data_IF_981224002726
#
_entry.id   IF_981224002726
#
_cell.length_a   1.000
_cell.length_b   1.000
_cell.length_c   1.000
_cell.angle_alpha   90.00
_cell.angle_beta   90.00
_cell.angle_gamma   90.00
#
_symmetry.space_group_name_H-M   'P 1'
#
loop_
_entity.id
_entity.type
_entity.pdbx_description
1 polymer ?
#
# COMPACT_ATOMS: atom_id res chain seq x y z
N UNK A 1 8.26 -2.13 0.95
CA UNK A 1 8.86 -0.54 0.43
C UNK A 1 10.75 -0.46 0.37
N UNK A 2 11.28 0.02 -0.60
CA UNK A 2 12.73 0.06 -0.57
C UNK A 2 13.12 1.35 -0.45
N UNK A 3 14.07 1.48 0.99
CA UNK A 3 14.77 3.14 1.54
C UNK A 3 16.01 2.96 0.63
N UNK A 4 16.07 4.14 -0.59
CA UNK A 4 17.24 4.00 -1.34
C UNK A 4 17.60 5.28 -0.78
N UNK A 5 19.11 5.65 -0.95
CA UNK A 5 19.88 6.93 -0.38
C UNK A 5 20.23 8.19 -1.38
N UNK A 6 19.55 8.84 -1.71
CA UNK A 6 19.52 9.75 -2.43
C UNK A 6 20.75 10.90 -1.67
N UNK A 7 21.11 11.33 -0.47
CA UNK A 7 21.89 12.21 0.19
C UNK A 7 22.87 11.92 0.35
N UNK A 8 24.12 12.84 0.58
CA UNK A 8 25.40 12.63 0.60
C UNK A 8 25.88 13.60 1.68
N UNK A 9 26.45 12.22 2.89
CA UNK A 9 26.51 12.61 4.41
C UNK A 9 28.34 11.89 4.50
N UNK A 10 29.23 13.02 4.42
CA UNK A 10 30.60 12.34 4.67
C UNK A 10 30.48 11.11 5.67
N UNK A 11 30.27 11.53 6.88
CA UNK A 11 29.73 10.72 7.89
C UNK A 11 29.24 9.72 7.72
N UNK A 12 28.42 9.03 7.54
CA UNK A 12 28.08 7.97 6.99
C UNK A 12 28.35 7.21 5.72
N UNK A 13 28.85 6.07 5.89
CA UNK A 13 29.97 5.45 4.96
C UNK A 13 28.64 4.84 3.95
N UNK A 14 29.27 4.67 3.13
CA UNK A 14 28.69 3.39 2.06
C UNK A 14 29.22 2.38 1.85
N UNK A 15 28.76 1.36 1.80
CA UNK A 15 29.40 -0.08 1.22
C UNK A 15 30.13 0.26 0.04
N UNK A 16 30.09 0.66 -1.20
CA UNK A 16 30.28 0.92 -2.39
C UNK A 16 31.38 1.92 -2.09
N UNK A 17 31.64 2.52 -1.03
CA UNK A 17 32.38 3.85 -1.22
C UNK A 17 31.68 5.11 -1.88
N UNK A 18 30.62 4.88 -2.63
CA UNK A 18 30.03 5.88 -3.08
C UNK A 18 28.66 5.90 -3.26
N UNK A 19 27.49 6.99 -3.04
CA UNK A 19 26.24 6.75 -3.22
C UNK A 19 25.93 7.27 -4.42
N UNK A 20 25.14 6.12 -5.62
CA UNK A 20 24.74 5.54 -6.40
C UNK A 20 23.41 4.67 -6.68
N UNK A 21 22.10 5.36 -6.35
CA UNK A 21 21.06 5.10 -5.94
C UNK A 21 20.19 3.84 -6.82
N UNK A 22 21.11 3.71 -8.28
CA UNK A 22 20.34 2.76 -9.37
C UNK A 22 21.34 1.64 -9.31
N UNK A 23 22.50 1.73 -8.38
CA UNK A 23 23.55 0.73 -8.02
C UNK A 23 23.04 -0.12 -7.12
N UNK A 24 22.27 0.75 -5.88
CA UNK A 24 22.05 0.06 -4.80
C UNK A 24 20.73 -0.98 -5.24
N UNK A 25 19.38 -0.29 -5.87
CA UNK A 25 18.48 -1.00 -6.36
C UNK A 25 18.70 -2.08 -7.00
N UNK A 26 19.56 -2.06 -7.98
CA UNK A 26 20.35 -3.23 -8.41
C UNK A 26 20.73 -4.39 -8.12
N UNK A 27 21.31 -3.95 -6.70
CA UNK A 27 21.84 -5.08 -6.16
C UNK A 27 20.93 -5.55 -5.09
N UNK A 28 19.57 -4.92 -4.56
CA UNK A 28 18.69 -5.55 -3.81
C UNK A 28 18.07 -6.32 -4.63
N UNK A 29 17.04 -5.77 -5.50
CA UNK A 29 16.56 -6.52 -6.84
C UNK A 29 17.46 -7.77 -7.20
N UNK A 30 18.67 -7.81 -7.33
CA UNK A 30 19.20 -9.20 -7.74
C UNK A 30 19.23 -10.26 -6.23
N UNK A 31 19.42 -9.78 -5.26
CA UNK A 31 19.13 -10.68 -4.09
C UNK A 31 18.05 -10.58 -3.59
N UNK A 32 16.85 -10.07 -4.31
CA UNK A 32 15.63 -10.37 -3.83
C UNK A 32 15.22 -11.74 -4.90
N UNK A 33 15.85 -11.75 -6.19
CA UNK A 33 15.46 -12.41 -6.76
C UNK A 33 16.22 -13.82 -6.78
N UNK A 34 17.68 -13.88 -6.48
CA UNK A 34 18.32 -14.71 -5.92
C UNK A 34 17.45 -15.94 -5.05
N UNK A 35 16.70 -14.90 -3.88
CA UNK A 35 16.04 -15.77 -2.74
C UNK A 35 15.24 -16.32 -3.06
N UNK A 36 14.26 -15.89 -4.48
CA UNK A 36 12.86 -16.76 -5.29
C UNK A 36 13.63 -17.68 -5.44
N UNK A 37 15.14 -17.67 -6.25
CA UNK A 37 15.15 -19.10 -7.00
C UNK A 37 15.53 -20.03 -6.33
N UNK A 38 16.13 -19.76 -5.34
CA UNK A 38 15.83 -20.61 -3.65
C UNK A 38 15.05 -21.19 -3.08
N UNK A 39 13.99 -20.58 -3.09
CA UNK A 39 12.80 -20.82 -2.73
C UNK A 39 11.77 -21.59 -3.66
N UNK A 40 11.98 -20.92 -5.41
CA UNK A 40 10.91 -22.38 -6.41
C UNK A 40 12.38 -23.66 -6.53
N UNK A 41 13.59 -23.38 -6.59
CA UNK A 41 14.25 -24.69 -6.64
C UNK A 41 14.15 -25.48 -5.75
N UNK A 42 13.94 -24.95 -4.37
CA UNK A 42 13.66 -26.00 -3.23
C UNK A 42 12.16 -26.28 -3.47
N UNK A 43 11.04 -26.12 -3.90
CA UNK A 43 10.09 -26.47 -4.21
C UNK A 43 9.39 -27.18 -5.22
N UNK A 44 10.25 -27.20 -6.46
CA UNK A 44 10.08 -28.12 -7.23
C UNK A 44 10.08 -29.55 -7.20
N UNK A 45 11.30 -30.24 -6.28
CA UNK A 45 10.73 -31.94 -5.90
C UNK A 45 9.88 -32.22 -5.60
N UNK A 46 9.14 -31.18 -4.72
CA UNK A 46 7.53 -31.67 -4.21
C UNK A 46 6.14 -31.44 -5.52
N UNK A 47 6.58 -30.38 -5.64
CA UNK A 47 5.67 -30.00 -6.91
C UNK A 47 5.86 -31.19 -8.31
N UNK A 48 6.20 -31.51 -8.27
CA UNK A 48 7.00 -33.08 -9.38
C UNK A 48 6.33 -34.29 -8.88
N UNK A 49 6.14 -34.40 -7.57
CA UNK A 49 5.28 -35.55 -6.66
C UNK A 49 3.99 -35.24 -7.07
N UNK A 50 3.49 -33.76 -6.96
CA UNK A 50 2.26 -33.45 -6.86
C UNK A 50 1.64 -33.81 -8.67
N UNK A 51 2.42 -32.87 -9.31
CA UNK A 51 2.25 -33.34 -10.50
C UNK A 51 1.93 -34.87 -10.94
N UNK A 52 2.46 -35.38 -10.47
CA UNK A 52 2.00 -36.98 -10.82
C UNK A 52 1.00 -38.04 -10.30
N UNK A 53 0.13 -36.30 -9.22
CA UNK A 53 -1.24 -37.33 -8.95
C UNK A 53 -2.57 -36.62 -9.66
N UNK A 54 -2.18 -35.38 -9.88
CA UNK A 54 -3.48 -34.45 -10.65
C UNK A 54 -3.06 -33.33 -11.27
N UNK A 55 -3.95 -33.04 -12.27
CA UNK A 55 -3.80 -31.66 -13.21
C UNK A 55 -3.46 -30.55 -12.13
N UNK A 56 -4.09 -30.21 -10.98
CA UNK A 56 -3.52 -28.73 -10.06
C UNK A 56 -2.18 -29.02 -9.75
N UNK A 57 -1.65 -30.21 -9.87
CA UNK A 57 0.12 -30.08 -9.30
C UNK A 57 0.77 -30.23 -10.41
N UNK A 58 0.12 -30.11 -11.76
CA UNK A 58 1.01 -30.08 -13.14
C UNK A 58 0.76 -28.52 -13.09
N UNK A 59 -0.39 -27.92 -13.32
CA UNK A 59 -0.14 -26.38 -13.00
C UNK A 59 0.78 -25.75 -12.31
N UNK A 60 0.44 -25.76 -11.13
CA UNK A 60 1.65 -25.77 -10.33
C UNK A 60 3.40 -25.60 -10.44
N UNK A 61 3.75 -26.50 -11.20
CA UNK A 61 4.84 -27.23 -11.58
C UNK A 61 5.87 -26.38 -12.86
N UNK A 62 4.71 -25.96 -13.77
CA UNK A 62 4.40 -25.48 -14.81
C UNK A 62 4.69 -23.66 -14.56
N UNK A 63 3.96 -23.31 -14.07
CA UNK A 63 3.85 -22.31 -13.24
C UNK A 63 5.65 -21.65 -12.59
N UNK A 64 5.52 -22.58 -11.83
CA UNK A 64 7.18 -22.86 -10.77
C UNK A 64 8.08 -22.51 -11.90
N UNK A 65 7.98 -23.68 -12.69
CA UNK A 65 9.04 -23.42 -13.88
C UNK A 65 9.25 -22.29 -14.54
N UNK A 66 7.85 -21.92 -14.98
CA UNK A 66 8.07 -20.27 -16.10
C UNK A 66 8.60 -19.49 -15.25
N UNK A 67 8.31 -19.53 -13.88
CA UNK A 67 8.60 -18.31 -12.87
C UNK A 67 10.46 -18.43 -12.67
N UNK A 68 10.75 -19.89 -12.47
CA UNK A 68 12.65 -19.92 -12.04
C UNK A 68 13.02 -19.80 -13.40
N UNK A 69 12.32 -20.36 -14.51
CA UNK A 69 13.45 -19.76 -15.85
C UNK A 69 13.57 -18.06 -16.25
N UNK A 70 12.47 -17.48 -15.88
CA UNK A 70 12.29 -15.86 -15.92
C UNK A 70 13.32 -15.35 -14.81
N UNK A 71 13.74 -15.70 -13.54
CA UNK A 71 14.01 -15.42 -12.31
C UNK A 71 15.79 -15.09 -12.58
N UNK A 72 16.28 -17.07 -13.60
CA UNK A 72 17.67 -16.81 -13.76
C UNK A 72 17.91 -16.33 -15.15
N UNK A 73 16.86 -14.92 -15.69
CA UNK A 73 17.34 -14.12 -16.60
C UNK A 73 16.92 -13.18 -15.93
N UNK A 74 16.90 -12.95 -14.46
CA UNK A 74 17.30 -11.66 -14.16
C UNK A 74 15.70 -10.86 -13.83
N UNK A 75 14.65 -11.60 -14.34
CA UNK A 75 13.44 -10.93 -14.68
C UNK A 75 13.04 -11.15 -12.84
N UNK A 76 11.84 -9.98 -12.67
CA UNK A 76 10.96 -10.23 -11.38
C UNK A 76 9.98 -11.09 -11.49
N UNK A 77 9.47 -11.90 -11.00
CA UNK A 77 8.08 -12.92 -10.71
C UNK A 77 7.06 -12.14 -11.62
N UNK A 78 6.98 -11.28 -10.99
CA UNK A 78 5.91 -9.99 -10.95
C UNK A 78 5.87 -9.60 -12.88
N UNK A 79 6.60 -9.26 -13.27
CA UNK A 79 7.10 -8.81 -14.51
C UNK A 79 7.10 -9.99 -15.87
N UNK A 80 6.83 -11.40 -15.11
CA UNK A 80 6.71 -12.44 -16.58
C UNK A 80 5.49 -12.56 -17.36
N UNK A 81 4.60 -11.34 -16.84
CA UNK A 81 2.73 -12.23 -17.45
C UNK A 81 2.52 -13.02 -17.47
N UNK A 82 2.79 -13.43 -15.70
CA UNK A 82 1.32 -14.83 -15.30
C UNK A 82 0.16 -14.37 -15.56
N UNK A 83 -0.45 -15.47 -15.83
CA UNK A 83 -2.29 -15.79 -15.74
C UNK A 83 -2.64 -15.18 -14.31
N UNK A 84 -4.01 -14.97 -13.99
CA UNK A 84 -4.29 -14.83 -12.87
C UNK A 84 -4.39 -16.83 -12.36
N UNK A 85 -4.66 -17.56 -13.17
CA UNK A 85 -4.56 -18.75 -12.76
C UNK A 85 -3.16 -19.64 -11.92
N UNK A 86 -2.07 -18.87 -13.22
CA UNK A 86 -0.65 -19.21 -13.02
C UNK A 86 -0.51 -18.02 -11.39
N UNK A 87 -0.53 -17.23 -11.17
CA UNK A 87 -0.09 -16.63 -10.16
C UNK A 87 -0.87 -17.53 -8.65
N UNK A 88 -2.06 -17.47 -8.92
CA UNK A 88 -2.55 -18.15 -7.72
C UNK A 88 -2.00 -19.92 -7.71
N UNK A 89 -1.55 -20.46 -8.73
CA UNK A 89 -0.93 -21.50 -8.62
C UNK A 89 0.59 -21.68 -7.53
N UNK A 90 1.11 -20.41 -8.04
CA UNK A 90 2.36 -20.23 -7.49
C UNK A 90 2.20 -19.71 -5.98
N UNK A 91 1.07 -19.15 -5.67
CA UNK A 91 0.83 -18.23 -4.67
C UNK A 91 1.44 -18.68 -3.14
N UNK A 92 1.41 -19.90 -2.35
CA UNK A 92 1.85 -20.69 -1.41
C UNK A 92 3.69 -20.65 -1.21
N UNK A 93 4.52 -20.13 -2.46
CA UNK A 93 5.76 -20.21 -2.72
C UNK A 93 5.85 -18.64 -2.02
N UNK A 94 4.86 -17.55 -1.55
CA UNK A 94 5.59 -16.04 -0.89
C UNK A 94 6.02 -15.21 -1.55
N UNK A 95 6.59 -15.69 -3.01
CA UNK A 95 7.71 -15.08 -3.47
C UNK A 95 8.09 -13.45 -3.51
N UNK A 96 9.05 -12.81 -2.93
CA UNK A 96 9.35 -11.60 -2.87
C UNK A 96 8.75 -10.74 -3.86
N UNK A 97 9.85 -11.19 -4.97
CA UNK A 97 9.81 -10.15 -6.73
C UNK A 97 8.26 -10.31 -6.95
N UNK A 98 7.15 -11.35 -6.42
CA UNK A 98 5.98 -11.15 -6.86
C UNK A 98 5.18 -9.77 -6.32
N UNK A 99 6.09 -9.58 -5.29
CA UNK A 99 5.38 -7.98 -4.56
C UNK A 99 5.57 -6.99 -5.45
N UNK A 100 4.45 -5.60 -5.32
CA UNK A 100 4.71 -4.33 -5.82
C UNK A 100 5.72 -4.27 -4.68
N UNK A 101 6.58 -3.19 -5.46
CA UNK A 101 7.82 -2.47 -5.28
C UNK A 101 7.50 -0.67 -4.74
N UNK A 102 7.83 -0.18 -3.55
CA UNK A 102 7.60 1.31 -3.41
C UNK A 102 8.93 1.90 -2.97
N UNK A 103 9.26 2.55 -4.21
CA UNK A 103 10.89 3.28 -3.02
C UNK A 103 10.81 4.55 -2.76
N UNK A 104 11.38 4.39 -1.92
CA UNK A 104 11.63 5.85 -0.66
C UNK A 104 13.21 6.52 -1.25
N UNK A 105 13.05 7.30 -1.54
CA UNK A 105 14.44 8.32 -2.18
C UNK A 105 14.33 8.75 -0.11
N UNK A 106 15.28 8.59 0.74
CA UNK A 106 15.94 9.43 1.59
C UNK A 106 16.90 10.63 0.82
N UNK A 107 16.43 11.59 1.08
CA UNK A 107 16.90 12.80 0.82
C UNK A 107 17.37 13.55 2.10
N UNK A 108 18.08 14.63 1.24
CA UNK A 108 18.95 15.73 2.15
C UNK A 108 17.36 17.07 2.44
N UNK A 109 17.79 17.61 3.10
CA UNK A 109 16.40 18.77 4.17
C UNK A 109 16.08 19.71 2.79
N UNK A 110 16.82 20.16 1.66
CA UNK A 110 16.56 20.99 0.62
C UNK A 110 15.75 20.17 -0.20
N UNK A 111 16.24 18.82 -0.77
CA UNK A 111 15.54 18.09 -1.97
C UNK A 111 14.52 17.33 -1.22
N UNK A 112 13.66 17.45 -0.58
CA UNK A 112 12.39 16.82 -0.13
C UNK A 112 11.20 17.06 -1.43
N UNK A 113 11.25 18.17 -2.29
CA UNK A 113 10.69 18.43 -3.21
C UNK A 113 11.13 18.29 -4.45
N UNK A 114 12.03 17.73 -4.59
CA UNK A 114 13.26 17.46 -5.87
C UNK A 114 12.29 16.75 -6.67
N UNK A 115 12.24 16.95 -7.88
CA UNK A 115 12.22 16.10 -9.29
C UNK A 115 13.20 14.41 -8.90
N UNK A 116 12.38 13.69 -8.92
CA UNK A 116 13.31 12.36 -8.71
C UNK A 116 13.47 11.78 -10.15
N UNK A 117 15.01 10.79 -10.25
CA UNK A 117 14.78 9.88 -11.57
C UNK A 117 14.37 8.89 -11.67
N UNK A 118 13.46 8.43 -12.09
CA UNK A 118 12.59 7.07 -12.30
C UNK A 118 13.53 6.03 -11.59
N UNK A 119 13.04 5.09 -10.83
CA UNK A 119 13.60 3.50 -10.59
C UNK A 119 12.67 2.63 -11.12
N UNK A 120 13.45 1.89 -12.14
CA UNK A 120 12.62 0.44 -12.47
C UNK A 120 10.77 1.32 -13.18
N UNK A 121 11.16 1.93 -13.59
CA UNK A 121 9.68 2.49 -14.39
C UNK A 121 8.52 3.24 -13.15
N UNK A 122 8.84 3.26 -11.67
CA UNK A 122 8.74 4.22 -10.65
C UNK A 122 8.97 5.45 -10.37
N UNK A 123 8.49 5.76 -9.75
CA UNK A 123 8.73 7.58 -9.10
C UNK A 123 8.89 7.31 -7.69
N UNK A 124 10.03 7.94 -7.66
CA UNK A 124 10.72 7.54 -5.84
C UNK A 124 9.68 8.61 -4.91
N UNK A 125 9.19 7.87 -3.72
CA UNK A 125 8.62 9.13 -2.69
C UNK A 125 9.91 9.45 -2.06
N UNK A 126 10.03 10.93 -1.93
CA UNK A 126 10.92 11.40 -1.45
C UNK A 126 10.52 11.86 0.16
N UNK A 127 11.80 11.55 0.63
CA UNK A 127 11.65 11.61 2.23
C UNK A 127 12.63 12.22 2.68
N UNK A 128 12.86 13.21 3.60
CA UNK A 128 14.28 13.68 4.54
C UNK A 128 13.72 12.77 6.06
N UNK A 129 14.65 11.76 5.93
CA UNK A 129 14.35 11.15 7.47
C UNK A 129 14.57 12.05 8.56
N UNK A 130 15.73 12.85 8.38
CA UNK A 130 15.77 14.24 9.77
C UNK A 130 14.38 15.24 9.67
N UNK A 131 14.51 15.56 8.53
CA UNK A 131 12.92 16.06 8.72
C UNK A 131 12.15 15.47 9.24
N UNK A 132 11.49 14.24 8.75
CA UNK A 132 10.37 13.48 9.72
C UNK A 132 10.21 13.07 11.12
N UNK A 133 12.13 13.24 11.59
CA UNK A 133 12.27 12.54 13.06
C UNK A 133 12.37 14.19 14.15
N UNK A 134 12.39 15.58 13.51
CA UNK A 134 12.08 16.31 13.43
C UNK A 134 11.10 16.92 14.05
N UNK A 135 9.86 16.63 12.77
CA UNK A 135 8.66 16.74 12.64
C UNK A 135 7.77 15.94 13.94
N UNK A 136 8.42 14.82 14.12
CA UNK A 136 8.19 13.71 15.36
C UNK A 136 8.20 14.50 16.57
N UNK A 137 9.71 14.55 16.80
CA UNK A 137 9.43 15.05 17.97
C UNK A 137 8.93 16.21 18.63
N UNK A 138 8.70 17.22 17.15
CA UNK A 138 8.32 18.61 17.51
C UNK A 138 6.56 18.31 18.23
N UNK A 139 5.51 17.59 17.17
CA UNK A 139 4.42 16.74 16.88
C UNK A 139 4.51 16.21 18.56
N UNK A 140 5.34 15.88 19.09
CA UNK A 140 5.10 15.04 20.38
C UNK A 140 4.88 16.36 21.97
N UNK A 141 5.66 17.56 21.74
CA UNK A 141 5.97 18.57 22.07
C UNK A 141 4.78 19.97 22.45
N UNK A 142 4.45 19.68 20.90
CA UNK A 142 3.62 21.30 20.45
C UNK A 142 3.31 20.55 19.07
N UNK A 143 1.85 20.27 18.79
CA UNK A 143 1.53 19.88 17.44
C UNK A 143 1.58 21.47 16.41
N UNK A 144 1.05 22.19 17.45
CA UNK A 144 0.93 23.65 16.31
C UNK A 144 2.77 23.92 15.80
N UNK A 145 3.68 23.74 16.76
CA UNK A 145 4.99 24.12 16.44
C UNK A 145 5.35 23.18 15.21
N UNK A 146 5.05 21.85 15.15
CA UNK A 146 5.23 20.79 14.72
C UNK A 146 4.63 21.66 12.72
N UNK A 147 3.59 22.16 12.93
CA UNK A 147 2.64 22.35 11.86
C UNK A 147 3.48 23.63 11.54
N UNK A 148 3.57 24.64 12.12
CA UNK A 148 4.45 25.93 12.12
C UNK A 148 5.94 25.44 10.70
N UNK A 149 6.97 24.23 11.81
CA UNK A 149 7.53 23.88 11.38
C UNK A 149 7.82 23.39 9.35
N UNK A 150 6.96 22.96 9.31
CA UNK A 150 6.58 21.73 7.99
C UNK A 150 6.23 22.85 7.33
N UNK A 151 5.15 24.22 7.84
CA UNK A 151 5.14 25.24 6.94
C UNK A 151 6.15 26.21 6.67
N UNK A 152 7.00 26.67 7.14
CA UNK A 152 8.49 27.12 6.87
C UNK A 152 9.53 26.47 6.28
N UNK A 153 9.51 24.91 6.07
CA UNK A 153 10.24 24.04 5.10
C UNK A 153 9.39 24.04 3.44
N UNK A 154 8.05 24.86 3.44
CA UNK A 154 7.05 25.06 2.24
C UNK A 154 6.50 23.33 2.40
N UNK A 155 6.25 22.92 3.06
CA UNK A 155 5.96 21.12 3.54
C UNK A 155 4.33 21.44 3.44
N UNK A 156 3.29 21.11 2.58
CA UNK A 156 1.76 20.89 2.78
C UNK A 156 1.10 19.45 3.49
N UNK A 157 2.37 18.73 3.70
CA UNK A 157 1.94 17.11 4.30
C UNK A 157 3.87 16.70 4.44
N UNK A 158 3.83 15.57 5.73
CA UNK A 158 4.75 15.02 6.05
C UNK A 158 5.03 14.16 4.64
N UNK A 159 6.17 13.83 4.87
CA UNK A 159 6.88 12.55 4.03
C UNK A 159 6.11 11.09 3.94
N UNK A 160 6.14 10.79 4.98
CA UNK A 160 5.51 9.89 5.63
C UNK A 160 4.30 9.89 5.46
N UNK A 161 3.37 10.94 5.72
CA UNK A 161 2.19 11.24 4.72
C UNK A 161 1.74 10.60 3.28
N UNK A 162 2.59 11.12 2.86
CA UNK A 162 3.01 11.08 1.52
C UNK A 162 3.51 9.35 0.96
N UNK A 163 4.16 8.69 1.82
CA UNK A 163 4.41 7.65 1.81
C UNK A 163 3.15 6.38 2.16
N UNK A 164 2.11 7.06 3.09
CA UNK A 164 1.08 6.14 3.81
C UNK A 164 0.22 6.13 2.13
N UNK A 165 -0.06 7.43 1.53
CA UNK A 165 -0.92 7.94 0.25
C UNK A 165 -1.10 6.74 -0.80
N UNK A 166 0.88 6.81 -1.21
CA UNK A 166 1.49 5.95 -2.31
C UNK A 166 1.23 4.63 -1.70
N UNK A 167 1.82 3.48 -0.75
CA UNK A 167 1.07 2.65 -0.58
C UNK A 167 -0.24 2.41 -0.12
N UNK A 168 -1.18 3.16 0.04
CA UNK A 168 -2.51 2.62 -0.01
C UNK A 168 -2.62 2.52 -1.61
N UNK A 169 -2.63 3.47 -2.64
CA UNK A 169 -2.67 3.57 -3.99
C UNK A 169 -1.85 2.18 -4.46
N UNK A 170 -0.51 2.07 -4.15
CA UNK A 170 -0.37 0.92 -4.62
C UNK A 170 -0.61 -0.69 -4.57
N UNK A 171 -1.25 -0.36 -3.32
CA UNK A 171 -1.99 -2.19 -2.86
C UNK A 171 -3.98 -1.79 -2.86
N UNK A 172 -4.05 -1.25 -3.93
CA UNK A 172 -5.12 -0.63 -4.55
C UNK A 172 -6.05 -0.62 -2.96
N UNK A 173 -6.04 -0.36 -1.97
CA UNK A 173 -7.09 0.36 -0.51
C UNK A 173 -7.00 1.99 -0.97
N UNK A 174 -8.50 1.98 0.21
CA UNK A 174 -8.86 3.16 0.17
C UNK A 174 -9.66 2.79 1.71
N UNK A 175 -10.07 4.31 1.76
CA UNK A 175 -10.33 3.93 4.07
C UNK A 175 -11.90 4.86 3.71
N UNK A 176 -12.64 4.29 4.55
CA UNK A 176 -13.97 4.92 4.51
C UNK A 176 -13.61 5.16 6.19
N UNK A 177 -15.03 6.17 6.51
CA UNK A 177 -14.89 6.20 7.81
C UNK A 177 -16.42 6.02 9.04
N UNK A 178 -16.59 5.62 10.01
CA UNK A 178 -17.52 5.62 10.75
C UNK A 178 -17.72 6.79 12.06
N UNK A 179 -18.40 7.28 12.18
CA UNK A 179 -18.72 8.39 13.42
C UNK A 179 -19.91 8.16 13.85
N UNK A 180 -19.79 7.99 15.25
CA UNK A 180 -20.84 8.01 15.97
C UNK A 180 -20.73 8.43 17.54
N UNK A 181 -21.57 8.63 18.23
CA UNK A 181 -21.33 9.72 19.66
C UNK A 181 -19.60 8.99 20.41
N UNK A 182 -19.44 8.08 20.37
CA UNK A 182 -18.48 7.23 21.47
C UNK A 182 -17.49 7.03 20.51
N UNK A 183 -17.45 6.64 19.11
CA UNK A 183 -16.07 6.68 18.21
C UNK A 183 -16.26 6.93 17.58
N UNK A 184 -14.95 7.42 16.49
CA UNK A 184 -14.99 7.85 15.39
C UNK A 184 -13.51 6.71 14.75
N UNK A 185 -13.86 6.20 13.63
CA UNK A 185 -12.87 4.99 12.71
C UNK A 185 -13.08 5.10 11.44
N UNK A 186 -11.66 4.91 11.03
CA UNK A 186 -11.30 4.88 9.90
C UNK A 186 -11.25 3.13 9.80
N UNK A 187 -11.88 2.74 8.61
CA UNK A 187 -11.41 1.54 8.11
C UNK A 187 -11.08 1.75 6.55
N UNK A 188 -9.88 0.17 6.53
CA UNK A 188 -9.37 0.09 5.13
C UNK A 188 -10.26 -0.93 4.70
N UNK A 189 -10.34 -0.51 3.21
CA UNK A 189 -10.98 -1.59 2.13
C UNK A 189 -10.43 -1.22 0.97
N UNK A 190 -10.21 -2.54 -0.11
CA UNK A 190 -10.08 -3.02 -1.20
C UNK A 190 -10.78 -1.66 -2.19
N UNK A 191 -10.21 -0.65 -3.07
CA UNK A 191 -11.22 -0.24 -4.18
C UNK A 191 -11.74 -0.96 -4.58
N UNK A 192 -13.08 0.06 -5.20
CA UNK A 192 -14.10 -0.88 -5.87
C UNK A 192 -15.10 -2.01 -4.68
N UNK A 193 -14.98 -2.19 -3.56
CA UNK A 193 -15.48 -2.89 -2.67
C UNK A 193 -17.11 -1.90 -2.39
N UNK A 194 -17.43 -3.11 -2.20
CA UNK A 194 -19.26 -2.82 -2.31
C UNK A 194 -19.51 -2.21 -0.88
N UNK A 195 -20.70 -1.79 -0.32
CA UNK A 195 -20.94 -1.17 1.08
C UNK A 195 -21.49 -2.25 2.03
N UNK A 196 -21.65 -3.71 1.55
CA UNK A 196 -22.00 -5.00 2.10
C UNK A 196 -20.45 -5.43 2.93
N UNK A 197 -19.87 -5.57 1.80
CA UNK A 197 -18.66 -5.38 2.36
C UNK A 197 -17.46 -4.37 3.03
N UNK A 198 -17.69 -3.52 3.09
CA UNK A 198 -17.04 -2.35 3.82
C UNK A 198 -17.91 -2.29 5.01
N UNK A 199 -19.42 -3.10 5.97
CA UNK A 199 -19.60 -3.43 6.58
C UNK A 199 -18.73 -4.49 7.27
N UNK A 200 -18.74 -5.49 6.32
CA UNK A 200 -18.06 -6.88 6.57
C UNK A 200 -16.91 -6.48 7.27
N UNK A 201 -15.98 -5.90 7.10
CA UNK A 201 -15.05 -5.21 7.43
C UNK A 201 -15.16 -4.79 9.02
N UNK A 202 -16.17 -4.25 9.69
CA UNK A 202 -16.39 -3.81 10.68
C UNK A 202 -17.25 -5.34 12.02
N UNK A 203 -17.68 -6.13 11.13
CA UNK A 203 -18.30 -7.48 11.60
C UNK A 203 -19.15 -8.22 10.78
N UNK A 204 -18.73 -9.24 11.12
CA UNK A 204 -19.74 -10.19 9.34
C UNK A 204 -21.01 -10.42 9.52
N UNK A 205 -21.86 -10.10 10.76
CA UNK A 205 -22.97 -10.21 10.87
C UNK A 205 -23.43 -8.39 10.10
N UNK A 206 -22.72 -7.65 10.40
CA UNK A 206 -23.16 -6.36 9.01
C UNK A 206 -23.10 -6.54 7.88
N UNK A 207 -22.07 -7.48 7.24
CA UNK A 207 -22.39 -7.56 6.05
C UNK A 207 -23.71 -8.51 5.81
N UNK A 208 -24.02 -9.72 6.22
CA UNK A 208 -25.10 -10.99 6.23
C UNK A 208 -26.19 -10.18 6.31
N UNK A 209 -26.53 -8.99 7.28
CA UNK A 209 -27.33 -8.58 7.43
C UNK A 209 -27.61 -7.22 7.08
N UNK A 210 -26.95 -6.68 5.84
CA UNK A 210 -27.03 -5.06 5.67
C UNK A 210 -28.11 -5.34 5.14
N UNK A 211 -28.26 -4.04 5.15
CA UNK A 211 -29.99 -3.32 4.63
C UNK A 211 -29.47 -2.00 4.03
N UNK A 212 -29.09 -1.34 4.09
CA UNK A 212 -28.24 0.35 3.19
C UNK A 212 -27.21 0.84 4.48
N UNK A 213 -26.76 1.54 3.51
CA UNK A 213 -25.83 2.62 4.63
C UNK A 213 -26.31 3.87 4.28
N UNK A 214 -26.22 4.87 4.97
CA UNK A 214 -26.18 6.28 5.34
C UNK A 214 -25.45 6.48 5.29
N UNK A 215 -24.88 8.06 3.68
CA UNK A 215 -23.20 7.81 3.68
C UNK A 215 -23.52 9.26 3.10
N UNK A 216 -22.28 9.86 3.63
CA UNK A 216 -22.03 11.59 3.23
C UNK A 216 -20.59 11.38 2.71
N UNK A 217 -20.29 12.73 1.69
CA UNK A 217 -18.57 12.62 2.01
C UNK A 217 -17.85 13.17 3.02
N UNK A 218 -16.48 13.37 3.24
CA UNK A 218 -15.57 13.48 4.34
C UNK A 218 -15.53 15.18 4.25
N UNK A 219 -15.61 16.12 3.10
CA UNK A 219 -15.98 17.21 3.05
C UNK A 219 -17.19 17.75 3.37
N UNK A 220 -18.39 17.09 3.10
CA UNK A 220 -19.60 17.28 3.76
C UNK A 220 -20.21 17.58 5.02
N UNK A 221 -19.18 15.97 5.42
CA UNK A 221 -19.77 15.87 7.09
C UNK A 221 -18.71 16.81 8.01
N UNK A 222 -17.79 17.66 7.21
CA UNK A 222 -16.58 17.88 8.39
C UNK A 222 -17.44 19.78 8.30
N UNK A 223 -17.78 19.74 6.61
CA UNK A 223 -18.43 21.21 6.93
C UNK A 223 -19.79 21.88 7.58
N UNK A 224 -19.76 20.48 7.02
CA UNK A 224 -21.89 20.64 8.22
C UNK A 224 -22.14 20.33 9.37
N UNK A 225 -21.07 20.55 10.35
CA UNK A 225 -20.76 19.70 11.29
C UNK A 225 -21.49 18.73 11.98
N UNK A 226 -21.51 17.49 11.21
CA UNK A 226 -21.78 15.89 11.06
C UNK A 226 -23.16 15.43 10.74
N UNK A 227 -23.56 14.31 11.04
CA UNK A 227 -24.86 13.64 10.19
C UNK A 227 -26.23 14.02 10.31
N UNK A 228 -25.83 15.20 11.31
CA UNK A 228 -27.09 16.05 11.39
C UNK A 228 -27.32 17.20 10.30
N UNK A 229 -26.27 18.09 10.09
CA UNK A 229 -26.15 18.66 9.64
C UNK A 229 -25.71 18.56 8.03
N UNK A 230 -25.74 17.31 7.88
CA UNK A 230 -25.42 16.42 6.13
C UNK A 230 -27.01 16.26 5.51
N UNK A 231 -27.77 15.55 6.92
CA UNK A 231 -29.43 15.06 6.93
C UNK A 231 -29.88 16.49 6.53
N UNK A 232 -29.79 17.68 7.32
CA UNK A 232 -30.55 18.83 7.29
C UNK A 232 -30.48 19.28 5.84
N UNK A 233 -29.10 19.61 5.33
CA UNK A 233 -28.41 20.00 4.05
C UNK A 233 -29.01 19.15 2.82
N UNK A 234 -29.42 17.90 3.33
CA UNK A 234 -29.89 16.70 1.76
C UNK A 234 -28.62 16.46 1.32
N UNK A 235 -27.47 16.42 2.44
CA UNK A 235 -26.46 15.75 1.51
C UNK A 235 -25.65 14.37 2.38
N UNK A 236 -26.82 13.62 3.05
CA UNK A 236 -26.90 12.45 3.67
C UNK A 236 -27.58 11.25 2.55
N UNK A 237 -27.05 10.92 1.87
CA UNK A 237 -27.29 9.84 1.03
C UNK A 237 -27.69 7.97 1.62
N UNK A 238 -28.69 7.62 1.04
CA UNK A 238 -29.30 6.38 1.26
C UNK A 238 -28.83 5.45 -0.19
N UNK A 239 -27.43 4.56 0.36
CA UNK A 239 -27.16 3.88 -0.68
C UNK A 239 -27.13 2.03 -0.03
N UNK A 240 -27.26 1.30 -1.13
CA UNK A 240 -27.94 -0.30 -0.98
C UNK A 240 -26.45 -0.64 -1.97
N UNK A 241 -26.99 -2.00 -2.05
CA UNK A 241 -25.94 -3.21 -2.02
C UNK A 241 -24.59 -2.85 -2.81
N UNK A 242 -25.63 -2.29 -3.95
CA UNK A 242 -24.16 -2.27 -5.14
C UNK A 242 -23.44 -1.22 -5.35
N UNK A 243 -23.80 -0.31 -4.37
CA UNK A 243 -22.93 0.75 -3.50
C UNK A 243 -21.60 0.82 -3.39
N UNK A 244 -20.32 1.24 -4.59
CA UNK A 244 -19.31 0.90 -4.36
C UNK A 244 -18.78 2.05 -3.71
N UNK A 245 -18.01 1.59 -2.65
CA UNK A 245 -17.44 2.73 -1.56
C UNK A 245 -16.75 3.64 -1.72
N UNK A 246 -16.64 4.60 -1.85
CA UNK A 246 -15.36 5.94 -1.87
C UNK A 246 -14.50 6.13 -1.46
N UNK A 247 -13.19 7.12 -1.25
CA UNK A 247 -12.60 7.09 -0.14
C UNK A 247 -12.62 8.27 0.51
N UNK A 248 -12.81 8.32 1.60
CA UNK A 248 -13.54 9.55 2.50
C UNK A 248 -15.13 9.53 2.58
N UNK A 249 -15.77 8.53 2.26
CA UNK A 249 -16.93 8.18 2.89
C UNK A 249 -17.09 8.10 3.89
N UNK A 250 -18.13 8.98 4.83
CA UNK A 250 -18.58 8.78 6.26
C UNK A 250 -19.69 7.73 6.12
N UNK A 251 -19.92 6.32 6.76
CA UNK A 251 -20.82 5.97 6.61
C UNK A 251 -21.32 4.95 7.81
N UNK A 252 -22.70 5.33 7.99
CA UNK A 252 -23.72 4.55 8.75
C UNK A 252 -24.43 3.77 8.52
N UNK A 253 -23.80 2.35 9.18
CA UNK A 253 -24.71 0.63 7.98
C UNK A 253 -25.85 0.47 9.27
N UNK A 254 -26.83 -0.03 8.47
CA UNK A 254 -28.04 -0.48 8.49
C UNK A 254 -28.19 -1.50 8.75
N UNK A 255 -28.35 -2.79 9.25
CA UNK A 255 -28.58 -4.04 9.22
C UNK A 255 -29.28 -5.20 10.52
N UNK A 256 -29.73 -5.89 10.13
CA UNK A 256 -30.47 -7.08 10.61
C UNK A 256 -30.16 -8.16 10.75
N UNK A 257 -29.73 -9.16 12.40
CA UNK A 257 -29.08 -10.26 12.13
C UNK A 257 -29.81 -11.14 13.11
#
# INVERSE_FOLDING_TARGET
AEVVRFFGDPDVTHVAGKVDPRSDVDTIKTELILADIATVEKAIPRLEKEAKRDKSGAAKLEAARKVLAGLNEGHRARTLGLTEDEVAAIYELHLLTMKPMLYIANVDEDAVDAELPEIDGCTPVPISAKVEADIAELAEMDPDEAKEYMEALGLTDSGLARLIREAYHLLGLQSYFTSGETETRAWTIPVGAKAPQAAGVIHSDFERGFIKAETASFEDYVALGGEKGCRDAGKLRQEGKDYVVQDGDVMHFKFNV
#
